data_IF_090826251359
#
_entry.id   IF_090826251359
#
_cell.length_a   1.000
_cell.length_b   1.000
_cell.length_c   1.000
_cell.angle_alpha   90.00
_cell.angle_beta   90.00
_cell.angle_gamma   90.00
#
_symmetry.space_group_name_H-M   'P 1'
#
loop_
_entity.id
_entity.type
_entity.pdbx_description
1 polymer ?
#
# COMPACT_ATOMS: atom_id res chain seq x y z
N UNK A 1 -10.90 35.41 -14.54
CA UNK A 1 -9.50 34.85 -14.78
C UNK A 1 -8.51 34.63 -13.80
N UNK A 2 -7.88 35.73 -13.06
CA UNK A 2 -7.15 36.06 -12.33
C UNK A 2 -7.07 34.97 -10.97
N UNK A 3 -8.55 34.58 -10.29
CA UNK A 3 -8.82 34.21 -9.38
C UNK A 3 -8.97 32.67 -9.63
N UNK A 4 -8.76 32.25 -10.53
CA UNK A 4 -9.21 30.60 -11.02
C UNK A 4 -7.56 30.20 -11.06
N UNK A 5 -7.14 30.69 -11.02
CA UNK A 5 -5.71 30.74 -11.77
C UNK A 5 -4.67 30.32 -10.57
N UNK A 6 -5.14 31.50 -9.27
CA UNK A 6 -5.11 31.31 -7.85
C UNK A 6 -5.29 30.40 -6.91
N UNK A 7 -6.77 30.15 -7.14
CA UNK A 7 -7.60 29.07 -6.63
C UNK A 7 -6.77 27.61 -7.37
N UNK A 8 -6.32 27.79 -8.45
CA UNK A 8 -5.91 26.29 -9.07
C UNK A 8 -4.28 25.73 -8.66
N UNK A 9 -3.65 26.77 -8.52
CA UNK A 9 -2.07 26.66 -7.89
C UNK A 9 -2.31 26.23 -6.35
N UNK A 10 -3.08 26.68 -5.40
CA UNK A 10 -3.22 26.59 -3.71
C UNK A 10 -3.54 25.39 -4.01
N UNK A 11 -4.76 24.96 -5.16
CA UNK A 11 -5.32 23.33 -5.08
C UNK A 11 -4.13 22.12 -5.54
N UNK A 12 -3.26 22.82 -6.39
CA UNK A 12 -2.35 21.76 -6.82
C UNK A 12 -0.89 21.67 -5.74
N UNK A 13 -0.73 23.03 -4.98
CA UNK A 13 0.25 22.94 -3.90
C UNK A 13 -0.43 22.13 -2.85
N UNK A 14 -1.45 21.75 -2.60
CA UNK A 14 -2.00 21.44 -1.23
C UNK A 14 -1.95 19.37 -1.88
N UNK A 15 -2.66 19.48 -2.64
CA UNK A 15 -2.89 17.52 -3.16
C UNK A 15 -1.11 17.63 -3.06
N UNK A 16 0.12 18.02 -3.78
CA UNK A 16 1.09 17.55 -3.96
C UNK A 16 1.94 17.20 -2.27
N UNK A 17 1.41 18.34 -1.59
CA UNK A 17 2.16 18.14 0.18
C UNK A 17 1.09 16.66 0.83
N UNK A 18 0.05 16.87 0.28
CA UNK A 18 -0.67 16.15 0.72
C UNK A 18 -0.11 14.16 0.45
N UNK A 19 -0.01 14.47 -0.64
CA UNK A 19 0.67 12.95 -1.42
C UNK A 19 1.85 12.66 -1.00
N UNK A 20 2.95 13.51 -0.69
CA UNK A 20 3.94 13.32 -0.21
C UNK A 20 3.64 12.52 0.97
N UNK A 21 2.89 13.37 1.76
CA UNK A 21 2.75 12.67 3.59
C UNK A 21 2.03 11.33 3.37
N UNK A 22 1.19 11.37 2.40
CA UNK A 22 0.80 9.43 2.52
C UNK A 22 1.68 8.63 2.12
N UNK A 23 2.40 8.76 1.10
CA UNK A 23 3.99 8.52 0.36
C UNK A 23 4.58 7.99 1.53
N UNK A 24 5.00 8.91 2.21
CA UNK A 24 5.92 9.01 3.11
C UNK A 24 5.64 8.18 5.05
N UNK A 25 4.14 8.15 5.06
CA UNK A 25 3.44 7.10 5.96
C UNK A 25 3.22 5.72 5.44
N UNK A 26 3.51 5.57 4.12
CA UNK A 26 3.30 4.29 3.73
C UNK A 26 4.90 3.73 3.21
N UNK A 27 6.06 4.33 3.76
CA UNK A 27 7.13 3.63 3.35
C UNK A 27 7.68 3.56 4.87
N UNK A 28 6.88 4.35 5.84
CA UNK A 28 6.80 4.15 7.05
C UNK A 28 6.62 2.69 7.93
N UNK A 29 5.39 2.33 7.11
CA UNK A 29 4.39 1.46 7.34
C UNK A 29 5.26 0.28 6.86
N UNK A 30 5.89 0.39 5.96
CA UNK A 30 6.95 -1.01 5.16
C UNK A 30 7.64 -1.30 6.17
N UNK A 31 8.54 -0.32 6.32
CA UNK A 31 9.42 -0.52 7.43
C UNK A 31 9.17 -0.95 8.57
N UNK A 32 8.49 -0.34 9.32
CA UNK A 32 8.10 -0.81 10.29
C UNK A 32 7.56 -2.84 10.48
N UNK A 33 6.71 -2.59 9.69
CA UNK A 33 6.57 -4.28 8.89
C UNK A 33 7.83 -5.28 8.80
N UNK A 34 8.50 -4.50 7.71
CA UNK A 34 9.77 -5.04 7.84
C UNK A 34 10.92 -5.79 8.87
N UNK A 35 10.44 -4.83 10.27
CA UNK A 35 11.51 -4.83 11.40
C UNK A 35 11.12 -5.74 12.18
N UNK A 36 9.24 -6.03 12.38
CA UNK A 36 8.49 -6.74 13.42
C UNK A 36 8.87 -8.28 12.38
N UNK A 37 8.49 -8.25 10.83
CA UNK A 37 8.70 -9.64 10.44
C UNK A 37 10.18 -10.38 10.82
N UNK A 38 11.28 -9.15 10.79
CA UNK A 38 12.62 -10.21 10.73
C UNK A 38 12.82 -10.20 12.23
N UNK A 39 12.20 -9.50 13.50
CA UNK A 39 12.06 -9.99 14.85
C UNK A 39 11.30 -11.52 14.83
N UNK A 40 10.08 -11.47 14.48
CA UNK A 40 9.57 -12.58 14.18
C UNK A 40 10.18 -13.68 13.63
N UNK A 41 10.88 -13.54 12.82
CA UNK A 41 11.38 -14.66 12.11
C UNK A 41 12.49 -14.69 13.08
N UNK A 42 13.35 -14.55 13.34
CA UNK A 42 14.27 -14.63 14.41
C UNK A 42 13.85 -15.19 15.77
N UNK A 43 12.96 -15.15 16.68
CA UNK A 43 12.38 -15.59 17.23
C UNK A 43 11.44 -17.06 17.05
N UNK A 44 10.06 -17.09 16.55
CA UNK A 44 9.38 -18.11 15.93
C UNK A 44 10.21 -19.17 15.17
N UNK A 45 11.21 -18.82 14.05
CA UNK A 45 11.62 -19.63 13.30
C UNK A 45 10.69 -20.62 12.24
N UNK A 46 9.44 -19.62 12.29
CA UNK A 46 7.82 -19.81 11.49
C UNK A 46 7.97 -18.88 10.70
N UNK A 47 8.37 -19.21 8.76
CA UNK A 47 8.60 -18.51 8.24
C UNK A 47 6.67 -18.11 7.57
N UNK A 48 5.90 -18.47 8.25
CA UNK A 48 4.31 -18.26 8.12
C UNK A 48 3.76 -17.03 9.00
N UNK A 49 4.57 -17.36 10.09
CA UNK A 49 3.90 -15.94 10.90
C UNK A 49 4.47 -14.70 10.42
N UNK A 50 5.87 -15.12 10.07
CA UNK A 50 6.58 -13.69 9.55
C UNK A 50 5.79 -13.30 8.22
N UNK A 51 5.59 -13.92 7.42
CA UNK A 51 4.62 -13.92 6.22
C UNK A 51 3.46 -12.80 6.75
N UNK A 52 2.43 -13.48 7.69
CA UNK A 52 1.27 -13.20 7.91
C UNK A 52 1.43 -11.53 8.38
N UNK A 53 2.27 -11.37 9.56
CA UNK A 53 2.77 -10.28 10.01
C UNK A 53 3.35 -9.42 8.39
N UNK A 54 4.15 -9.94 7.40
CA UNK A 54 4.83 -8.49 6.78
C UNK A 54 3.25 -8.17 5.51
N UNK A 55 2.58 -9.55 5.43
CA UNK A 55 1.53 -9.05 4.59
C UNK A 55 0.71 -7.77 4.86
N UNK A 56 0.20 -8.14 6.54
CA UNK A 56 -0.77 -6.64 6.96
C UNK A 56 -0.31 -5.55 7.33
N UNK A 57 0.99 -5.37 7.37
CA UNK A 57 2.22 -3.88 7.23
C UNK A 57 1.96 -3.91 5.68
N UNK A 58 2.08 -4.45 5.34
CA UNK A 58 1.75 -4.22 3.42
C UNK A 58 0.66 -3.52 2.66
N UNK A 59 -0.57 -4.65 3.02
CA UNK A 59 -1.59 -4.02 2.84
C UNK A 59 -2.09 -2.63 3.56
N UNK A 60 -1.69 -1.83 4.77
CA UNK A 60 -1.80 -0.73 5.15
C UNK A 60 -1.01 0.41 4.57
N UNK A 61 0.43 -0.06 4.41
CA UNK A 61 1.07 1.14 3.54
C UNK A 61 0.28 1.00 2.13
N UNK A 62 0.00 0.08 1.47
CA UNK A 62 -0.56 0.41 0.37
C UNK A 62 -1.87 0.77 0.13
N UNK A 63 -2.78 0.89 1.19
CA UNK A 63 -3.90 1.61 1.24
C UNK A 63 -3.27 3.44 1.29
N UNK A 64 -2.54 3.72 1.73
CA UNK A 64 -1.86 5.04 2.10
C UNK A 64 -1.42 5.47 0.77
N UNK A 65 -0.58 4.47 -0.26
CA UNK A 65 -0.17 4.62 -1.14
C UNK A 65 -1.35 4.98 -2.71
N UNK A 66 -2.43 3.90 -2.59
CA UNK A 66 -3.38 4.16 -3.43
C UNK A 66 -4.04 5.89 -2.84
N UNK A 67 -3.90 5.88 -1.92
CA UNK A 67 -4.82 6.99 -1.40
C UNK A 67 -4.11 8.76 -2.10
N UNK A 68 -2.83 8.46 -1.97
CA UNK A 68 -1.54 9.37 -2.85
C UNK A 68 -2.04 9.76 -4.04
N UNK A 69 -2.40 8.48 -4.75
CA UNK A 69 -2.41 8.13 -6.27
C UNK A 69 -3.96 8.73 -6.58
N UNK A 70 -4.69 8.45 -5.76
CA UNK A 70 -5.89 9.48 -5.94
C UNK A 70 -6.12 10.67 -5.83
N UNK A 71 -5.53 11.16 -5.19
CA UNK A 71 -4.83 13.01 -5.22
C UNK A 71 -4.42 13.48 -6.26
N UNK A 72 -3.23 12.57 -6.83
CA UNK A 72 -2.18 12.86 -7.67
C UNK A 72 -3.01 13.06 -8.99
N UNK A 73 -4.28 11.98 -9.22
CA UNK A 73 -4.90 11.83 -10.96
C UNK A 73 -6.19 13.07 -10.58
N UNK A 74 -5.83 13.76 -9.05
CA UNK A 74 -7.13 14.77 -9.08
C UNK A 74 -6.50 16.17 -9.76
N UNK A 75 -5.65 15.88 -9.85
CA UNK A 75 -4.29 17.19 -10.13
C UNK A 75 -4.24 17.38 -11.75
N UNK A 76 -3.22 16.37 -11.95
CA UNK A 76 -3.15 15.69 -13.41
C UNK A 76 -3.34 14.14 -13.47
N UNK A 77 -4.86 14.69 -14.39
CA UNK A 77 -4.99 13.06 -14.93
C UNK A 77 -4.53 12.29 -15.92
N UNK A 78 -2.99 11.69 -15.33
CA UNK A 78 -1.94 10.82 -15.94
C UNK A 78 -2.47 9.83 -16.24
N UNK A 79 -2.66 8.80 -17.51
CA UNK A 79 -3.43 7.40 -17.25
C UNK A 79 -2.38 6.38 -16.83
N UNK A 80 -1.56 6.70 -17.59
CA UNK A 80 -0.45 5.95 -17.58
C UNK A 80 0.44 5.67 -15.85
N UNK A 81 -0.03 6.81 -15.10
CA UNK A 81 0.74 6.40 -13.55
C UNK A 81 -1.06 5.62 -13.07
N UNK A 82 -2.07 5.71 -13.52
CA UNK A 82 -3.21 5.08 -13.08
C UNK A 82 -3.26 3.59 -13.20
N UNK A 83 -2.81 3.36 -14.43
CA UNK A 83 -2.56 2.27 -14.71
C UNK A 83 -1.33 1.44 -14.19
N UNK A 84 -0.31 2.02 -13.46
CA UNK A 84 0.80 1.65 -13.33
C UNK A 84 0.34 0.86 -11.65
N UNK A 85 -0.31 1.71 -11.06
CA UNK A 85 -0.86 1.50 -9.62
C UNK A 85 -2.29 0.23 -9.62
N UNK A 86 -3.11 0.45 -11.00
CA UNK A 86 -3.90 -0.84 -10.77
C UNK A 86 -3.39 -1.68 -10.97
N UNK A 87 -1.78 -2.22 -11.97
CA UNK A 87 -1.28 -3.42 -11.69
C UNK A 87 -0.63 -3.55 -10.38
N UNK A 88 -0.19 -2.75 -9.67
CA UNK A 88 0.26 -3.38 -8.01
C UNK A 88 -0.53 -3.14 -7.38
N UNK A 89 -1.89 -2.86 -7.57
CA UNK A 89 -3.13 -3.27 -6.61
C UNK A 89 -3.44 -4.98 -7.12
N UNK A 90 -3.62 -5.32 -8.74
CA UNK A 90 -3.89 -6.47 -9.01
C UNK A 90 -2.95 -7.68 -8.51
N UNK A 91 -1.25 -6.78 -8.29
CA UNK A 91 -0.34 -8.29 -8.09
C UNK A 91 -0.96 -8.36 -6.75
N UNK A 92 -1.02 -7.32 -5.54
CA UNK A 92 -1.01 -7.51 -3.95
C UNK A 92 -2.25 -8.02 -3.60
N UNK A 93 -3.46 -7.86 -4.64
CA UNK A 93 -5.02 -9.04 -4.63
C UNK A 93 -4.69 -10.57 -5.28
N UNK A 94 -3.94 -10.68 -5.92
CA UNK A 94 -3.49 -12.04 -6.38
C UNK A 94 -2.28 -12.94 -5.16
N UNK A 95 -1.05 -11.81 -4.95
CA UNK A 95 -0.22 -12.72 -3.40
C UNK A 95 -1.57 -12.91 -2.34
N UNK A 96 -2.15 -11.69 -2.17
CA UNK A 96 -2.90 -12.21 -0.73
C UNK A 96 -3.96 -13.08 -0.83
N UNK A 97 -4.75 -13.15 -2.01
CA UNK A 97 -5.69 -13.68 -2.17
C UNK A 97 -5.43 -15.57 -2.13
N UNK A 98 -4.05 -15.57 -2.76
CA UNK A 98 -3.28 -17.13 -2.72
C UNK A 98 -2.50 -17.49 -1.48
N UNK A 99 -2.01 -16.32 -0.71
CA UNK A 99 -1.74 -16.93 0.88
C UNK A 99 -3.05 -17.27 1.73
N UNK A 100 -4.07 -16.50 0.96
CA UNK A 100 -5.24 -16.84 2.25
C UNK A 100 -6.22 -18.18 1.63
N UNK A 101 -5.69 -18.47 0.33
CA UNK A 101 -6.57 -19.86 0.28
C UNK A 101 -5.62 -20.88 0.84
N UNK A 102 -4.33 -20.73 0.78
CA UNK A 102 -3.28 -21.72 0.99
C UNK A 102 -3.56 -22.49 2.61
N UNK A 103 -3.96 -20.81 3.51
CA UNK A 103 -4.14 -21.46 4.92
C UNK A 103 -5.80 -22.04 4.42
N UNK A 104 -6.52 -21.66 4.20
CA UNK A 104 -7.90 -22.32 4.19
C UNK A 104 -7.67 -23.96 3.60
N UNK A 105 -7.01 -24.59 3.09
CA UNK A 105 -6.81 -25.59 2.66
C UNK A 105 -5.57 -26.57 3.77
N UNK A 106 -4.66 -25.61 4.18
CA UNK A 106 -4.23 -26.79 5.60
C UNK A 106 -5.00 -27.14 6.96
N UNK A 107 -6.16 -25.98 7.06
CA UNK A 107 -6.91 -26.35 8.64
C UNK A 107 -7.83 -27.41 8.32
N UNK A 108 -8.38 -27.63 6.61
CA UNK A 108 -9.52 -28.79 6.32
C UNK A 108 -7.98 -30.30 6.50
N UNK A 109 -7.25 -30.29 6.44
CA UNK A 109 -6.35 -31.45 6.28
C UNK A 109 -5.84 -32.08 7.62
N UNK A 110 -6.23 -31.09 8.75
CA UNK A 110 -5.49 -31.57 10.42
C UNK A 110 -7.34 -32.06 11.21
N UNK A 111 -7.82 -32.39 10.19
CA UNK A 111 -9.46 -33.35 10.74
C UNK A 111 -9.24 -35.20 10.07
#
# INVERSE_FOLDING_TARGET
>A
MFELAFLREILISSVHFLQLSLEAISVICVVIGLVKTLWVLVQLKSGRTARYCFGDWLATALEFQLAADILATTVDPDLDSLIKLAIIAVIRTFLNYFLTKELEHQALNEK
#
